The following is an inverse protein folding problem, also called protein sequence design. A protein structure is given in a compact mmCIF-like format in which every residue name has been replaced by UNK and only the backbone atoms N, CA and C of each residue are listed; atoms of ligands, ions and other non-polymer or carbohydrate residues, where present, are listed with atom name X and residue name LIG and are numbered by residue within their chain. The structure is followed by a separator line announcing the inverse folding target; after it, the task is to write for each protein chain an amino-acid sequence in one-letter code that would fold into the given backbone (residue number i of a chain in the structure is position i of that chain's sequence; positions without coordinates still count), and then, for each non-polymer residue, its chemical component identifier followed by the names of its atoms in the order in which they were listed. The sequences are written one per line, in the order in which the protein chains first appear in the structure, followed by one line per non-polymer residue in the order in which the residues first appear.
data_IF_565623468404
#
_entry.id   IF_565623468404
#
_cell.length_a   1.000
_cell.length_b   1.000
_cell.length_c   1.000
_cell.angle_alpha   90.00
_cell.angle_beta   90.00
_cell.angle_gamma   90.00
#
_symmetry.space_group_name_H-M   'P 1'
#
loop_
_entity.id
_entity.type
_entity.pdbx_description
1 polymer ?
#
# COMPACT_ATOMS: atom_id res chain seq x y z
N UNK A 1 29.66 15.46 -11.02
CA UNK A 1 28.95 16.23 -10.07
C UNK A 1 28.00 15.48 -9.75
N UNK A 2 27.71 15.45 -8.30
CA UNK A 2 26.48 14.55 -7.86
C UNK A 2 25.72 15.46 -7.76
N UNK A 3 24.60 15.76 -8.74
CA UNK A 3 23.56 16.31 -8.22
C UNK A 3 23.18 15.29 -6.85
N UNK A 4 22.84 16.45 -5.73
CA UNK A 4 22.07 15.93 -4.68
C UNK A 4 20.46 15.59 -4.81
N UNK A 5 19.63 14.23 -4.70
CA UNK A 5 18.68 14.24 -4.63
C UNK A 5 17.84 14.71 -3.91
N UNK A 6 17.67 16.12 -4.35
CA UNK A 6 16.32 16.93 -2.81
C UNK A 6 15.12 17.03 -3.09
N UNK A 7 14.42 15.95 -2.44
CA UNK A 7 12.70 16.14 -2.52
C UNK A 7 12.52 17.86 -2.19
N UNK A 8 12.33 18.63 -3.23
CA UNK A 8 11.87 20.02 -3.22
C UNK A 8 10.85 19.90 -2.40
N UNK A 9 10.77 21.44 -1.78
CA UNK A 9 9.70 21.92 -0.56
C UNK A 9 8.12 21.54 -1.29
N UNK A 10 8.13 21.70 -2.57
CA UNK A 10 7.06 21.34 -2.86
C UNK A 10 6.56 20.26 -3.30
N UNK A 11 7.53 19.22 -3.62
CA UNK A 11 7.35 17.77 -3.62
C UNK A 11 6.64 17.59 -2.15
N UNK A 12 7.59 17.70 -1.26
CA UNK A 12 7.60 17.44 0.21
C UNK A 12 5.89 17.64 0.51
N UNK A 13 5.84 18.81 0.05
CA UNK A 13 4.03 19.29 0.47
C UNK A 13 3.31 18.72 -0.16
N UNK A 14 3.38 18.39 -1.22
CA UNK A 14 2.53 17.47 -1.98
C UNK A 14 2.32 16.38 -1.59
N UNK A 15 3.15 15.29 -1.04
CA UNK A 15 3.60 14.23 -0.79
C UNK A 15 2.76 14.23 0.46
N UNK A 16 2.82 15.24 1.67
CA UNK A 16 2.03 15.47 3.01
C UNK A 16 1.01 15.56 2.83
N UNK A 17 0.20 16.34 1.69
CA UNK A 17 -1.07 16.69 1.17
C UNK A 17 -1.78 15.30 1.15
N UNK A 18 -0.90 14.86 0.02
CA UNK A 18 -1.63 13.28 -0.03
C UNK A 18 -2.11 12.25 0.70
N UNK A 19 -0.72 12.33 1.42
CA UNK A 19 -1.24 11.21 2.73
C UNK A 19 -2.40 11.56 3.57
N UNK A 20 -2.66 12.84 3.93
CA UNK A 20 -3.80 13.75 4.77
C UNK A 20 -4.84 13.10 4.05
N UNK A 21 -5.34 14.07 2.95
CA UNK A 21 -6.43 13.31 2.19
C UNK A 21 -6.79 11.35 2.52
N UNK A 22 -5.48 10.96 2.20
CA UNK A 22 -5.78 9.40 2.60
C UNK A 22 -5.93 9.12 4.01
N UNK A 23 -5.49 9.66 5.17
CA UNK A 23 -5.98 9.49 6.48
C UNK A 23 -7.74 10.02 6.28
N UNK A 24 -7.94 11.06 5.65
CA UNK A 24 -9.26 11.30 6.12
C UNK A 24 -9.97 10.51 5.28
N UNK A 25 -9.69 10.10 4.23
CA UNK A 25 -10.73 9.08 3.24
C UNK A 25 -11.07 8.07 3.89
N UNK A 26 -10.00 7.24 4.47
CA UNK A 26 -10.26 6.18 5.04
C UNK A 26 -11.28 6.10 6.76
N UNK A 27 -10.92 7.81 7.36
CA UNK A 27 -11.88 7.63 8.09
C UNK A 27 -13.17 8.26 7.99
N UNK A 28 -13.61 8.44 6.71
CA UNK A 28 -14.56 8.83 6.56
C UNK A 28 -15.33 7.89 5.78
N UNK A 29 -14.67 6.61 5.30
CA UNK A 29 -15.44 5.62 5.40
C UNK A 29 -16.13 4.43 6.05
N UNK A 30 -15.54 4.73 7.19
CA UNK A 30 -15.90 3.88 8.97
C UNK A 30 -17.17 4.46 9.18
N UNK A 31 -17.84 5.77 8.80
CA UNK A 31 -18.94 6.19 8.92
C UNK A 31 -20.48 5.76 8.67
N UNK A 32 -20.24 5.80 7.34
CA UNK A 32 -21.12 5.08 6.70
C UNK A 32 -21.84 3.80 6.60
N UNK A 33 -21.46 3.17 7.89
CA UNK A 33 -21.96 1.52 7.57
C UNK A 33 -22.59 1.19 9.13
N UNK A 34 -23.21 2.09 10.01
CA UNK A 34 -23.71 2.09 11.22
C UNK A 34 -25.11 2.28 11.01
N UNK A 35 -25.97 2.42 11.11
CA UNK A 35 -27.23 2.48 11.58
C UNK A 35 -28.18 2.72 12.86
N UNK A 36 -27.30 3.90 13.27
CA UNK A 36 -27.35 4.08 14.82
C UNK A 36 -28.82 4.87 14.64
N UNK A 37 -29.30 5.33 16.01
CA UNK A 37 -30.14 6.21 16.31
C UNK A 37 -30.16 7.65 16.62
N UNK A 38 -30.54 8.86 16.15
CA UNK A 38 -29.88 10.09 16.55
C UNK A 38 -29.21 10.38 17.38
N UNK A 39 -29.49 10.53 18.54
CA UNK A 39 -29.03 10.52 19.86
C UNK A 39 -27.38 10.05 19.47
N UNK A 40 -27.72 8.39 19.79
CA UNK A 40 -26.28 8.16 19.66
C UNK A 40 -25.52 8.70 18.36
N UNK A 41 -25.81 8.55 17.42
CA UNK A 41 -25.07 9.64 16.51
C UNK A 41 -24.73 10.44 16.54
N UNK A 42 -25.43 11.80 17.48
CA UNK A 42 -24.66 13.12 17.57
C UNK A 42 -23.45 12.69 18.70
N UNK A 43 -23.67 11.81 19.54
CA UNK A 43 -22.30 11.19 20.72
C UNK A 43 -21.47 10.79 20.36
N UNK A 44 -21.73 9.68 19.40
CA UNK A 44 -20.77 9.05 17.74
C UNK A 44 -20.00 10.25 17.02
N UNK A 45 -20.85 10.57 16.51
CA UNK A 45 -20.55 12.52 16.14
C UNK A 45 -19.18 12.92 16.45
N UNK A 46 -19.75 13.23 17.65
CA UNK A 46 -18.12 13.65 18.45
C UNK A 46 -17.07 13.16 19.23
N UNK A 47 -17.45 12.15 19.09
CA UNK A 47 -16.28 11.51 19.98
C UNK A 47 -15.76 10.41 18.62
N UNK A 48 -16.20 10.18 17.48
CA UNK A 48 -15.51 9.99 16.33
C UNK A 48 -14.60 11.59 15.81
N UNK A 49 -15.42 12.61 15.56
CA UNK A 49 -14.99 13.70 14.97
C UNK A 49 -13.48 13.76 15.90
N UNK A 50 -13.35 13.86 17.29
CA UNK A 50 -12.11 13.99 17.83
C UNK A 50 -11.15 12.63 17.95
N UNK A 51 -11.41 11.38 17.50
CA UNK A 51 -10.80 10.35 16.84
C UNK A 51 -10.14 10.80 15.50
N UNK A 52 -11.17 11.52 14.26
CA UNK A 52 -10.42 11.47 13.19
C UNK A 52 -9.54 12.60 13.20
N UNK A 53 -9.74 13.70 13.81
CA UNK A 53 -9.07 15.01 14.43
C UNK A 53 -7.54 14.01 14.60
N UNK A 54 -7.79 13.43 15.67
CA UNK A 54 -6.18 12.58 16.41
C UNK A 54 -5.84 12.03 15.68
N UNK A 55 -6.26 11.02 14.84
CA UNK A 55 -5.97 10.16 13.59
C UNK A 55 -5.09 10.93 12.37
N UNK A 56 -5.60 12.29 11.97
CA UNK A 56 -5.59 12.65 11.09
C UNK A 56 -4.26 14.18 11.75
N UNK A 57 -4.20 14.73 12.74
CA UNK A 57 -3.00 15.30 13.17
C UNK A 57 -1.58 13.92 13.40
N UNK A 58 -2.06 12.83 14.05
CA UNK A 58 -0.79 11.77 14.22
C UNK A 58 -0.72 11.42 12.87
N UNK A 59 -1.23 11.11 11.81
CA UNK A 59 -1.02 10.67 10.01
C UNK A 59 0.17 12.21 9.47
N UNK A 60 -0.13 12.92 9.71
CA UNK A 60 0.20 14.01 9.03
C UNK A 60 1.47 14.50 9.50
N UNK A 61 1.76 14.44 10.91
CA UNK A 61 3.15 14.28 11.71
C UNK A 61 3.88 13.27 11.23
N UNK A 62 3.05 12.30 11.43
CA UNK A 62 4.06 10.62 10.80
C UNK A 62 4.64 10.96 9.65
N UNK A 63 3.72 11.31 8.43
CA UNK A 63 4.17 10.93 7.28
C UNK A 63 4.42 12.33 6.76
N UNK A 64 4.84 13.88 7.37
CA UNK A 64 6.02 14.72 7.22
C UNK A 64 7.05 14.61 7.80
N UNK A 65 6.91 14.04 8.87
CA UNK A 65 8.63 13.23 9.74
C UNK A 65 9.07 12.17 8.64
N UNK A 66 8.38 11.25 7.88
CA UNK A 66 8.54 10.18 6.99
C UNK A 66 9.24 11.08 5.67
N UNK A 67 9.09 12.15 5.95
CA UNK A 67 9.07 12.46 4.41
C UNK A 67 10.44 13.65 4.68
N UNK A 68 10.40 14.02 5.90
CA UNK A 68 11.57 15.23 6.17
C UNK A 68 12.68 13.98 6.55
N UNK A 69 12.72 12.62 7.13
CA UNK A 69 13.81 11.78 7.30
C UNK A 69 14.60 11.17 6.14
N UNK A 70 13.23 11.04 5.27
CA UNK A 70 13.78 10.52 3.46
C UNK A 70 14.79 11.47 2.83
N UNK A 71 14.35 12.94 3.04
CA UNK A 71 15.23 13.93 2.33
C UNK A 71 16.82 13.77 3.03
N UNK A 72 16.57 13.64 4.53
CA UNK A 72 17.70 13.71 4.89
C UNK A 72 18.93 12.15 4.35
N UNK A 73 17.89 10.81 4.62
CA UNK A 73 18.54 9.92 4.19
C UNK A 73 19.10 9.77 2.54
N UNK A 74 18.41 10.41 1.92
CA UNK A 74 18.59 10.43 0.24
C UNK A 74 19.78 11.48 -0.13
N UNK A 75 19.67 12.04 0.82
CA UNK A 75 20.94 12.69 0.72
C UNK A 75 22.38 11.88 0.54
N UNK A 76 22.44 11.01 1.39
CA UNK A 76 23.46 9.92 1.94
C UNK A 76 23.54 9.05 1.42
N UNK A 77 22.34 8.31 0.38
CA UNK A 77 22.18 7.16 -0.69
C UNK A 77 22.70 7.59 -1.79
N UNK A 78 23.12 6.63 -3.01
CA UNK A 78 23.07 7.30 -4.05
C UNK A 78 21.93 6.62 -5.00
N UNK A 79 21.11 7.78 -4.36
CA UNK A 79 19.57 6.92 -5.35
C UNK A 79 18.88 8.70 -5.63
N UNK A 80 18.36 9.00 -6.72
CA UNK A 80 17.92 10.09 -7.63
C UNK A 80 16.42 9.48 -8.05
N UNK A 81 15.19 9.44 -6.75
CA UNK A 81 14.09 9.21 -6.85
C UNK A 81 13.06 10.10 -7.72
N UNK A 82 13.22 11.55 -7.67
CA UNK A 82 12.72 12.58 -8.29
C UNK A 82 13.78 12.62 -8.82
N UNK A 83 14.67 12.65 -9.51
CA UNK A 83 15.19 13.21 -10.85
C UNK A 83 14.55 13.98 -11.87
N UNK A 84 14.37 14.51 -12.68
CA UNK A 84 13.31 15.31 -13.86
C UNK A 84 13.54 14.20 -15.21
N UNK A 85 11.90 14.09 -15.54
CA UNK A 85 11.73 12.79 -16.21
C UNK A 85 10.36 13.27 -16.98
N UNK A 86 10.62 12.73 -18.28
CA UNK A 86 9.25 12.70 -19.47
C UNK A 86 7.78 12.42 -18.54
N UNK A 87 6.81 13.14 -18.80
CA UNK A 87 5.64 12.02 -18.42
C UNK A 87 5.81 11.05 -18.96
N UNK A 88 6.10 10.45 -20.16
CA UNK A 88 6.09 9.59 -20.95
C UNK A 88 6.92 8.77 -20.64
N UNK A 89 8.16 8.36 -19.76
CA UNK A 89 9.31 8.37 -19.26
C UNK A 89 8.88 7.51 -17.64
N UNK A 90 7.35 8.53 -16.91
CA UNK A 90 6.75 7.82 -15.92
C UNK A 90 5.49 6.82 -16.07
N UNK A 91 4.95 7.70 -17.39
CA UNK A 91 3.65 6.83 -17.27
C UNK A 91 3.67 5.08 -18.01
N UNK A 92 4.43 5.48 -19.21
CA UNK A 92 4.53 4.11 -19.90
C UNK A 92 5.03 3.04 -18.79
N UNK A 93 6.37 2.89 -18.51
CA UNK A 93 6.13 1.94 -17.66
C UNK A 93 5.50 1.42 -16.52
N UNK A 94 4.87 2.34 -15.69
CA UNK A 94 3.98 2.47 -14.84
C UNK A 94 2.76 1.51 -15.23
N UNK A 95 2.37 2.07 -16.17
CA UNK A 95 0.99 1.16 -16.95
C UNK A 95 1.42 -0.50 -17.50
N UNK A 96 2.61 -0.41 -17.92
CA UNK A 96 3.27 -1.58 -18.45
C UNK A 96 3.36 -2.69 -16.91
N UNK A 97 3.74 -2.21 -16.13
CA UNK A 97 4.25 -2.89 -14.86
C UNK A 97 3.05 -3.17 -13.99
N UNK A 98 2.39 -1.82 -14.05
CA UNK A 98 1.52 -2.24 -13.61
C UNK A 98 -0.20 -3.11 -13.88
N UNK A 99 0.05 -3.07 -15.13
CA UNK A 99 -0.59 -4.38 -15.52
C UNK A 99 -0.22 -5.29 -15.68
N UNK A 100 0.99 -5.87 -15.79
CA UNK A 100 1.25 -7.09 -16.07
C UNK A 100 1.05 -7.48 -14.48
N UNK A 101 1.61 -6.87 -13.48
CA UNK A 101 1.15 -7.07 -11.70
C UNK A 101 -0.17 -7.47 -11.77
N UNK A 102 -1.32 -6.40 -12.11
CA UNK A 102 -2.32 -6.36 -12.05
C UNK A 102 -3.20 -7.48 -12.21
N UNK A 103 -2.98 -8.19 -13.93
CA UNK A 103 -2.85 -9.58 -13.61
C UNK A 103 -2.16 -10.73 -13.80
N UNK A 104 -1.50 -10.64 -12.87
CA UNK A 104 -0.66 -11.49 -12.58
C UNK A 104 -1.37 -12.06 -10.96
N UNK A 105 -1.07 -11.13 -10.12
CA UNK A 105 -1.46 -11.26 -9.03
C UNK A 105 -2.81 -12.05 -8.72
N UNK A 106 -3.84 -12.02 -9.35
CA UNK A 106 -4.83 -13.27 -9.28
C UNK A 106 -4.38 -14.48 -9.83
N UNK A 107 -3.84 -14.24 -10.86
CA UNK A 107 -4.00 -15.73 -11.21
C UNK A 107 -2.55 -16.58 -10.01
N UNK A 108 -1.45 -15.88 -9.18
CA UNK A 108 -0.57 -16.22 -8.37
C UNK A 108 -1.59 -16.58 -7.19
N UNK A 109 -2.53 -15.82 -6.89
CA UNK A 109 -3.67 -15.86 -5.94
C UNK A 109 -4.37 -17.68 -6.29
N UNK A 110 -4.79 -17.54 -7.35
CA UNK A 110 -5.68 -18.98 -8.18
C UNK A 110 -4.43 -20.17 -8.03
N UNK A 111 -3.25 -19.98 -8.05
CA UNK A 111 -2.68 -20.94 -7.79
C UNK A 111 -2.40 -21.09 -6.51
N UNK A 112 -1.89 -20.09 -5.90
CA UNK A 112 -1.76 -20.86 -4.18
C UNK A 112 -2.65 -21.33 -3.60
N UNK A 113 -4.10 -20.85 -3.97
CA UNK A 113 -5.00 -21.46 -3.08
C UNK A 113 -5.62 -22.54 -4.19
N UNK A 114 -6.10 -22.13 -5.04
CA UNK A 114 -6.46 -23.72 -5.87
C UNK A 114 -5.54 -25.28 -6.26
N UNK A 115 -4.34 -24.70 -6.54
CA UNK A 115 -3.05 -25.43 -6.75
C UNK A 115 -2.40 -26.23 -5.43
N UNK A 116 -1.96 -25.31 -4.29
CA UNK A 116 -1.00 -25.82 -3.45
C UNK A 116 -2.19 -25.81 -1.84
N UNK A 117 -3.15 -25.57 -2.02
CA UNK A 117 -4.35 -25.87 -1.11
C UNK A 117 -4.51 -24.54 -0.27
N UNK A 118 -3.82 -23.55 -0.23
CA UNK A 118 -3.12 -22.58 0.93
C UNK A 118 -4.93 -21.82 1.06
N UNK A 119 -5.30 -22.05 2.10
CA UNK A 119 -6.52 -21.00 2.08
C UNK A 119 -6.18 -19.56 1.63
N UNK A 120 -7.44 -19.00 1.02
CA UNK A 120 -7.25 -17.74 0.29
C UNK A 120 -7.99 -16.44 1.51
N UNK A 121 -6.71 -15.84 1.66
CA UNK A 121 -7.08 -14.58 2.99
C UNK A 121 -8.55 -14.18 2.73
N UNK A 122 -9.28 -14.62 3.90
CA UNK A 122 -10.67 -13.34 4.01
C UNK A 122 -11.06 -12.50 3.94
N UNK A 123 -9.25 -11.51 3.36
CA UNK A 123 -9.05 -10.37 3.67
C UNK A 123 -9.34 -10.00 2.37
N UNK A 124 -9.55 -10.67 1.06
CA UNK A 124 -10.14 -9.75 -0.05
C UNK A 124 -11.01 -9.61 -0.39
N UNK A 125 -11.89 -10.78 0.15
CA UNK A 125 -13.28 -10.94 0.25
C UNK A 125 -14.26 -9.90 1.23
N UNK A 126 -13.69 -9.40 2.03
CA UNK A 126 -14.19 -8.58 3.25
C UNK A 126 -13.40 -7.12 2.71
N UNK A 127 -12.54 -7.02 2.47
CA UNK A 127 -12.48 -5.57 2.10
C UNK A 127 -12.59 -5.28 0.64
N UNK A 128 -13.39 -6.10 -0.19
CA UNK A 128 -13.78 -5.79 -1.65
C UNK A 128 -14.89 -5.79 -1.22
N UNK A 129 -15.85 -6.42 -0.07
CA UNK A 129 -16.92 -5.83 -0.25
C UNK A 129 -17.38 -4.84 0.90
N UNK A 130 -16.25 -4.29 1.37
CA UNK A 130 -16.31 -2.88 2.38
C UNK A 130 -16.11 -1.98 1.07
N UNK A 131 -15.21 -2.44 0.54
CA UNK A 131 -14.54 -0.87 -0.65
C UNK A 131 -16.38 -0.71 -1.60
N UNK A 132 -16.73 -2.05 -1.93
CA UNK A 132 -17.87 -2.06 -2.44
C UNK A 132 -19.73 -1.24 -2.17
N UNK A 133 -19.44 -1.10 -0.97
CA UNK A 133 -20.51 -0.45 -0.39
C UNK A 133 -20.77 1.46 -0.59
N UNK A 134 -18.50 1.19 -0.87
CA UNK A 134 -18.20 2.99 -1.30
C UNK A 134 -18.68 3.20 -2.51
N UNK A 135 -19.67 4.38 -2.83
CA UNK A 135 -19.31 4.83 -4.44
C UNK A 135 -18.32 5.12 -4.91
N UNK A 136 -18.05 4.42 -6.80
CA UNK A 136 -16.98 4.45 -7.49
C UNK A 136 -15.65 5.66 -7.24
N UNK A 137 -16.28 7.05 -6.78
CA UNK A 137 -15.52 7.77 -6.47
C UNK A 137 -14.78 7.91 -5.45
N UNK A 138 -15.53 7.33 -4.68
CA UNK A 138 -14.41 7.06 -3.03
C UNK A 138 -13.82 5.98 -3.17
N UNK A 139 -13.73 4.83 -3.47
CA UNK A 139 -13.14 3.89 -3.54
C UNK A 139 -12.13 3.86 -4.30
N UNK A 140 -11.67 5.19 -5.56
CA UNK A 140 -10.50 5.40 -6.27
C UNK A 140 -9.79 6.22 -5.56
N UNK A 141 -10.30 6.84 -4.58
CA UNK A 141 -9.69 8.17 -3.86
C UNK A 141 -9.03 7.36 -2.56
N UNK A 142 -9.79 6.27 -1.66
CA UNK A 142 -9.14 5.55 -0.89
C UNK A 142 -8.15 4.29 -1.55
N UNK A 143 -8.05 4.11 -2.35
CA UNK A 143 -7.40 3.60 -3.22
C UNK A 143 -6.22 3.95 -3.58
N UNK A 144 -6.05 5.29 -3.96
CA UNK A 144 -5.22 6.28 -4.45
C UNK A 144 -4.50 6.47 -3.12
N UNK A 145 -4.98 7.34 -2.22
CA UNK A 145 -4.01 7.38 -1.26
C UNK A 145 -3.46 6.60 -0.30
N UNK A 146 -3.98 5.65 0.02
CA UNK A 146 -3.68 4.39 0.09
C UNK A 146 -2.40 3.76 -0.27
N UNK A 147 -2.05 4.03 -1.54
CA UNK A 147 -1.46 3.31 -2.10
C UNK A 147 0.09 4.60 -2.00
N UNK A 148 -0.37 5.75 -1.82
CA UNK A 148 0.72 7.16 -2.19
C UNK A 148 1.59 6.65 -0.22
N UNK A 149 0.59 6.42 0.77
CA UNK A 149 0.91 6.40 2.01
C UNK A 149 2.14 4.98 2.21
N UNK A 150 1.72 4.28 1.44
CA UNK A 150 2.75 2.85 1.19
C UNK A 150 3.71 3.31 0.64
N UNK A 151 3.93 3.77 -0.13
CA UNK A 151 5.17 4.50 -1.56
C UNK A 151 5.88 5.08 -0.60
N UNK A 152 5.46 6.07 -0.05
CA UNK A 152 6.34 7.08 0.77
C UNK A 152 6.28 6.20 2.15
N UNK A 153 5.85 5.29 3.05
CA UNK A 153 6.41 4.30 3.79
C UNK A 153 7.61 3.46 3.38
N UNK A 154 7.45 2.80 2.52
CA UNK A 154 8.40 1.58 2.35
C UNK A 154 9.46 1.90 1.16
N UNK A 155 9.01 3.03 0.34
CA UNK A 155 9.98 3.34 -1.05
C UNK A 155 10.45 4.45 -0.60
N UNK A 156 9.95 5.58 -0.15
CA UNK A 156 10.91 6.72 0.09
C UNK A 156 11.85 6.87 1.39
N UNK A 157 11.18 6.16 2.75
CA UNK A 157 11.60 5.90 4.07
C UNK A 157 12.35 5.00 3.94
N UNK A 158 11.96 3.31 4.17
CA UNK A 158 12.30 2.20 4.40
C UNK A 158 13.36 1.80 3.66
N UNK A 159 13.33 2.09 2.26
CA UNK A 159 14.00 1.52 1.37
C UNK A 159 15.50 2.19 1.07
N UNK A 160 15.80 3.39 1.41
CA UNK A 160 16.72 4.35 1.33
C UNK A 160 17.73 3.99 2.83
N UNK A 161 16.63 3.70 3.96
CA UNK A 161 16.86 3.56 5.45
C UNK A 161 17.83 2.17 5.15
N UNK A 162 16.97 0.91 4.78
CA UNK A 162 17.75 -0.11 4.34
C UNK A 162 19.50 -0.34 3.63
N UNK A 163 18.98 0.46 2.77
CA UNK A 163 20.36 0.81 1.83
C UNK A 163 20.93 1.39 2.54
N UNK A 164 21.20 2.34 3.21
CA UNK A 164 22.11 3.50 4.35
C UNK A 164 22.34 1.89 5.03
N UNK A 165 22.06 1.58 5.97
CA UNK A 165 22.79 1.06 7.05
C UNK A 165 23.41 -0.29 6.40
N UNK A 166 22.97 -0.81 4.74
CA UNK A 166 23.66 -2.05 4.24
C UNK A 166 24.75 -1.48 3.47
N UNK A 167 24.94 -0.31 3.30
CA UNK A 167 26.22 0.68 2.61
C UNK A 167 27.19 1.04 3.78
N UNK A 168 26.59 0.77 5.39
CA UNK A 168 27.80 1.33 6.03
C UNK A 168 28.25 -0.61 7.11
N UNK A 169 27.35 -1.53 6.82
CA UNK A 169 27.86 -3.01 7.42
C UNK A 169 28.46 -3.22 6.38
N UNK A 170 28.62 -3.21 4.81
CA UNK A 170 29.44 -3.95 4.14
C UNK A 170 30.52 -3.40 3.35
N UNK A 171 30.90 -2.31 3.51
CA UNK A 171 31.82 -0.81 3.46
C UNK A 171 33.14 -1.41 2.53
N UNK A 172 33.76 -1.90 3.17
CA UNK A 172 35.16 -2.43 2.86
C UNK A 172 34.96 -3.54 1.39
N UNK A 173 33.55 -3.61 0.82
CA UNK A 173 33.50 -4.93 -0.51
C UNK A 173 33.59 -3.77 -1.44
N UNK A 174 34.34 -3.96 -2.93
CA UNK A 174 34.13 -3.29 -3.62
C UNK A 174 33.21 -3.40 -5.09
N UNK A 175 32.44 -4.81 -4.22
CA UNK A 175 30.94 -5.03 -5.54
C UNK A 175 30.17 -4.55 -4.88
N UNK A 176 29.69 -3.44 -4.33
CA UNK A 176 28.55 -3.09 -3.08
C UNK A 176 27.14 -2.77 -3.82
N UNK A 177 27.98 -1.96 -4.88
CA UNK A 177 26.24 -1.40 -6.11
C UNK A 177 25.02 -1.80 -5.98
N UNK A 178 25.61 -2.67 -6.75
CA UNK A 178 24.03 -3.84 -7.37
C UNK A 178 23.68 -4.46 -6.01
N UNK A 179 24.42 -5.43 -5.41
CA UNK A 179 23.76 -6.25 -4.91
C UNK A 179 23.13 -5.72 -3.51
N UNK A 180 23.86 -4.69 -2.90
CA UNK A 180 23.22 -3.96 -1.67
C UNK A 180 21.95 -3.09 -2.17
N UNK A 181 21.94 -2.77 -3.33
CA UNK A 181 20.58 -2.14 -3.47
C UNK A 181 19.44 -3.34 -4.04
N UNK A 182 19.95 -4.56 -4.75
CA UNK A 182 18.86 -5.66 -4.22
C UNK A 182 18.59 -6.43 -2.87
N UNK A 183 19.49 -6.37 -1.88
CA UNK A 183 19.18 -6.43 -0.82
C UNK A 183 18.39 -5.88 -0.11
N UNK A 184 18.33 -4.69 -0.61
CA UNK A 184 17.57 -3.44 0.26
C UNK A 184 16.40 -3.25 -0.13
N UNK A 185 15.84 -3.71 -1.60
CA UNK A 185 14.74 -4.10 -2.37
C UNK A 185 14.05 -5.26 -1.41
N UNK A 186 14.98 -6.51 -1.62
CA UNK A 186 14.46 -7.55 -0.67
C UNK A 186 14.50 -7.58 0.72
N UNK A 187 14.46 -6.73 1.11
CA UNK A 187 14.45 -6.63 2.90
C UNK A 187 12.86 -5.74 3.03
N UNK A 188 13.17 -4.46 2.47
CA UNK A 188 12.29 -3.66 2.79
C UNK A 188 11.00 -4.69 2.23
N UNK A 189 11.13 -5.17 1.23
CA UNK A 189 9.64 -5.91 0.67
C UNK A 189 8.98 -7.18 1.34
N UNK A 190 10.04 -7.39 2.37
CA UNK A 190 10.22 -8.92 3.19
C UNK A 190 9.17 -7.23 4.77
N UNK A 191 10.20 -6.84 4.86
CA UNK A 191 8.86 -5.92 6.17
C UNK A 191 7.52 -5.25 5.54
N UNK A 192 7.21 -5.03 4.29
CA UNK A 192 5.82 -4.55 3.64
C UNK A 192 5.21 -5.77 4.49
N UNK A 193 5.82 -7.44 3.72
CA UNK A 193 4.60 -8.45 3.87
C UNK A 193 4.63 -8.70 5.37
N UNK A 194 5.69 -8.56 6.00
CA UNK A 194 5.41 -9.01 7.96
C UNK A 194 4.33 -7.74 8.24
N UNK A 195 4.50 -6.20 7.81
CA UNK A 195 3.45 -5.63 8.46
C UNK A 195 2.22 -5.68 7.96
N UNK A 196 1.74 -6.22 6.94
CA UNK A 196 0.55 -6.83 5.91
C UNK A 196 0.01 -8.30 6.95
N UNK A 197 1.06 -8.90 7.29
CA UNK A 197 0.90 -10.21 7.94
C UNK A 197 0.26 -9.53 9.30
N UNK A 198 0.77 -8.63 10.11
CA UNK A 198 0.83 -8.36 11.14
C UNK A 198 -0.61 -7.15 11.53
N UNK A 199 -0.87 -6.99 10.51
CA UNK A 199 -2.02 -6.01 9.89
C UNK A 199 -3.38 -7.24 9.63
N UNK A 200 -3.06 -8.21 8.71
CA UNK A 200 -4.20 -9.04 8.84
C UNK A 200 -4.76 -10.44 10.15
N UNK A 201 -3.63 -10.58 10.90
CA UNK A 201 -3.71 -11.10 12.33
C UNK A 201 -4.52 -10.21 13.36
N UNK A 202 -4.81 -9.17 13.11
CA UNK A 202 -5.17 -8.00 13.71
C UNK A 202 -6.57 -7.93 13.47
N UNK A 203 -7.28 -7.95 12.07
CA UNK A 203 -8.01 -8.05 11.39
C UNK A 203 -9.05 -9.02 11.42
N UNK A 204 -8.65 -10.12 11.35
CA UNK A 204 -9.16 -11.64 11.11
C UNK A 204 -8.67 -12.78 12.22
N UNK A 205 -8.16 -12.15 13.64
CA UNK A 205 -7.56 -12.85 15.16
C UNK A 205 -6.45 -14.03 13.90
N UNK A 206 -6.15 -15.10 15.21
CA UNK A 206 -5.24 -15.82 14.74
C UNK A 206 -5.08 -16.73 13.15
N UNK A 207 -4.34 -16.43 12.56
CA UNK A 207 -4.30 -16.95 10.67
C UNK A 207 -2.98 -18.32 11.16
N UNK A 208 -3.50 -18.99 10.24
CA UNK A 208 -2.64 -20.33 10.12
C UNK A 208 -0.94 -19.81 9.32
N UNK A 209 -0.45 -20.97 9.87
CA UNK A 209 0.96 -20.80 9.26
C UNK A 209 0.77 -20.83 7.35
N UNK A 210 -0.22 -21.39 6.97
CA UNK A 210 -0.27 -21.55 5.51
C UNK A 210 -0.95 -20.47 5.15
N UNK A 211 -1.76 -19.30 5.92
CA UNK A 211 -2.28 -17.97 5.36
C UNK A 211 -1.19 -17.26 5.38
N UNK A 212 -0.60 -17.26 6.85
CA UNK A 212 0.63 -16.17 7.22
C UNK A 212 1.90 -16.44 5.74
N UNK A 213 1.80 -17.81 4.85
CA UNK A 213 2.62 -17.36 4.32
C UNK A 213 2.46 -17.15 2.82
N UNK A 214 0.87 -17.05 2.52
CA UNK A 214 0.18 -17.37 1.44
C UNK A 214 0.30 -15.65 1.54
N UNK A 215 -0.21 -14.70 2.73
CA UNK A 215 0.03 -12.99 2.69
C UNK A 215 1.18 -12.48 2.64
N UNK A 216 2.02 -13.31 3.42
CA UNK A 216 3.74 -12.96 3.00
C UNK A 216 4.38 -12.66 1.55
N UNK A 217 3.55 -13.93 1.01
CA UNK A 217 3.75 -14.18 -0.73
C UNK A 217 3.22 -12.82 -1.48
N UNK A 218 1.92 -12.98 -1.37
CA UNK A 218 1.26 -12.03 -1.88
C UNK A 218 1.59 -10.66 -1.28
N UNK A 219 2.13 -9.99 -0.68
CA UNK A 219 2.53 -8.40 -0.54
C UNK A 219 4.19 -8.57 -0.46
N UNK A 220 4.94 -9.54 -0.93
CA UNK A 220 6.54 -9.21 -0.79
C UNK A 220 6.78 -9.60 -2.51
N UNK A 221 6.43 -10.22 -3.04
CA UNK A 221 6.15 -9.87 -4.07
C UNK A 221 6.17 -8.94 -5.37
N UNK A 222 4.86 -8.41 -5.41
CA UNK A 222 4.80 -7.01 -5.93
C UNK A 222 5.47 -6.04 -4.91
N UNK A 223 5.92 -6.34 -3.76
CA UNK A 223 6.86 -5.27 -3.43
C UNK A 223 7.77 -5.14 -3.70
N UNK A 224 9.03 -6.34 -4.11
CA UNK A 224 9.89 -6.28 -4.88
C UNK A 224 10.31 -5.33 -6.25
N UNK A 225 8.86 -5.40 -6.97
CA UNK A 225 8.68 -4.90 -8.47
C UNK A 225 8.50 -3.32 -8.06
N UNK A 226 7.77 -3.26 -7.19
CA UNK A 226 7.87 -1.71 -6.64
C UNK A 226 9.14 -0.70 -6.49
N UNK A 227 9.99 -1.73 -5.83
CA UNK A 227 11.08 -1.02 -4.68
C UNK A 227 12.12 -1.55 -5.93
N UNK A 228 12.00 -1.62 -7.14
CA UNK A 228 12.93 -1.91 -8.38
C UNK A 228 12.46 -0.97 -9.05
N UNK A 229 11.47 -0.90 -9.25
CA UNK A 229 10.68 0.76 -10.15
C UNK A 229 10.93 1.71 -9.38
N UNK A 230 10.97 2.03 -8.23
CA UNK A 230 11.68 3.36 -7.23
C UNK A 230 13.31 3.74 -7.87
N UNK A 231 13.70 2.34 -7.79
CA UNK A 231 15.53 2.37 -7.78
C UNK A 231 15.86 2.61 -9.63
N UNK A 232 15.02 2.06 -10.12
CA UNK A 232 15.21 2.40 -11.77
C UNK A 232 14.08 3.41 -12.22
N UNK A 233 13.29 4.16 -11.99
CA UNK A 233 11.98 4.34 -13.21
C UNK A 233 11.82 5.82 -11.99
N UNK A 234 11.99 5.85 -10.70
CA UNK A 234 11.92 7.19 -9.75
C UNK A 234 10.16 6.46 -8.70
N UNK A 235 10.35 7.95 -7.94
CA UNK A 235 9.05 7.58 -7.00
C UNK A 235 7.54 7.52 -7.67
N UNK A 236 7.46 8.24 -8.69
CA UNK A 236 5.90 8.54 -9.02
C UNK A 236 5.68 7.37 -10.38
N UNK A 237 7.35 6.47 -10.64
CA UNK A 237 6.37 5.27 -11.66
C UNK A 237 6.18 4.37 -10.66
N UNK A 238 6.79 4.48 -9.74
CA UNK A 238 6.50 2.99 -8.58
C UNK A 238 4.79 3.14 -8.50
N UNK A 239 4.66 4.83 -7.46
CA UNK A 239 3.65 5.20 -7.08
C UNK A 239 2.01 4.63 -8.04
N UNK A 240 2.39 5.21 -9.48
CA UNK A 240 1.30 4.85 -10.47
C UNK A 240 1.58 3.71 -10.98
N UNK A 241 2.47 2.61 -11.08
CA UNK A 241 2.53 1.28 -11.12
C UNK A 241 1.76 1.06 -9.99
N UNK A 242 1.72 1.25 -8.78
CA UNK A 242 1.51 0.47 -7.72
C UNK A 242 -0.14 1.04 -7.56
N UNK A 243 -0.85 1.94 -8.12
CA UNK A 243 -1.77 2.37 -8.29
C UNK A 243 -2.69 1.39 -9.29
N UNK A 244 -2.68 1.61 -10.25
CA UNK A 244 -3.25 0.87 -11.59
C UNK A 244 -2.99 -1.31 -10.94
N UNK A 245 -2.01 -1.41 -10.73
CA UNK A 245 -1.86 -2.82 -10.09
C UNK A 245 -2.92 -2.91 -8.99
N UNK A 246 -3.53 -1.49 -8.32
CA UNK A 246 -4.31 -1.87 -6.97
C UNK A 246 -6.04 -1.90 -7.67
N UNK A 247 -6.47 -0.67 -8.36
CA UNK A 247 -7.18 -0.42 -9.18
C UNK A 247 -7.48 -2.05 -10.04
N UNK A 248 -6.88 -2.26 -10.78
CA UNK A 248 -6.86 -4.14 -11.91
C UNK A 248 -7.26 -5.57 -10.60
N UNK A 249 -6.35 -5.43 -9.27
CA UNK A 249 -6.72 -6.34 -8.62
C UNK A 249 -8.30 -6.64 -8.19
N UNK A 250 -8.46 -4.66 -7.94
CA UNK A 250 -9.88 -4.66 -7.32
C UNK A 250 -11.07 -5.04 -8.16
N UNK A 251 -10.66 -3.94 -9.11
CA UNK A 251 -11.88 -3.80 -10.17
C UNK A 251 -12.19 -5.92 -11.08
N UNK A 252 -11.25 -6.27 -11.30
CA UNK A 252 -11.21 -7.84 -11.85
C UNK A 252 -11.84 -8.33 -10.93
N UNK A 253 -12.41 -8.50 -9.76
CA UNK A 253 -12.93 -9.15 -8.52
C UNK A 253 -14.26 -9.05 -9.30
N UNK A 254 -14.95 -7.38 -9.26
CA UNK A 254 -16.53 -7.09 -9.42
C UNK A 254 -16.68 -8.00 -10.81
N UNK A 255 -16.32 -8.41 -11.94
CA UNK A 255 -16.01 -9.17 -13.14
C UNK A 255 -16.53 -10.72 -12.49
N UNK A 256 -16.10 -10.89 -11.72
CA UNK A 256 -16.53 -12.50 -11.78
C UNK A 256 -16.85 -12.77 -10.58
N UNK A 257 -17.71 -11.87 -9.67
CA UNK A 257 -19.12 -12.33 -8.57
C UNK A 257 -19.89 -11.35 -8.99
N UNK A 258 -20.54 -11.54 -9.50
CA UNK A 258 -22.33 -11.15 -9.70
C UNK A 258 -22.51 -10.58 -7.99
N UNK A 259 -23.04 -9.37 -7.87
CA UNK A 259 -23.27 -9.00 -6.95
C UNK A 259 -24.85 -9.33 -6.21
N UNK A 260 -25.30 -10.20 -7.55
CA UNK A 260 -26.51 -10.74 -7.09
C UNK A 260 -26.56 -12.14 -6.42
N UNK A 261 -25.31 -12.83 -6.23
CA UNK A 261 -24.74 -14.78 -5.81
C UNK A 261 -24.63 -13.55 -4.19
N UNK A 262 -24.75 -12.85 -3.71
CA UNK A 262 -23.79 -12.76 -2.29
C UNK A 262 -25.10 -12.42 -1.62
N UNK A 263 -26.41 -11.94 -2.21
CA UNK A 263 -27.31 -11.81 -1.23
C UNK A 263 -28.31 -13.28 -1.39
N UNK A 264 -28.07 -13.92 -1.85
CA UNK A 264 -28.77 -15.27 -1.88
C UNK A 264 -28.48 -16.60 -0.52
N UNK A 265 -27.26 -16.26 -0.03
CA UNK A 265 -26.60 -17.03 0.47
C UNK A 265 -26.51 -16.72 1.89
N UNK A 266 -27.60 -16.07 2.56
CA UNK A 266 -27.68 -16.00 3.95
C UNK A 266 -29.38 -17.05 3.97
N UNK A 267 -29.16 -18.11 4.03
CA UNK A 267 -30.70 -18.90 4.66
C UNK A 267 -30.39 -18.46 6.42
N UNK A 268 -31.87 -17.76 6.32
CA UNK A 268 -32.20 -16.98 7.54
C UNK A 268 -32.06 -18.46 8.52
N UNK A 269 -30.96 -18.37 9.35
CA UNK A 269 -31.09 -18.92 10.62
C UNK A 269 -31.83 -19.49 11.27
N UNK A 270 -32.77 -20.56 11.22
CA UNK A 270 -34.26 -20.56 11.54
C UNK A 270 -33.97 -20.28 13.30
N UNK A 271 -34.60 -19.39 13.69
CA UNK A 271 -35.09 -19.70 14.92
C UNK A 271 -35.89 -20.33 15.35
N UNK A 272 -35.31 -21.02 16.96
CA UNK A 272 -36.25 -21.86 17.05
C UNK A 272 -37.78 -21.34 18.10
#
# INVERSE_FOLDING_TARGET
MITRSRISLTTGLILVLLCLIGALSLTFSSLTTHGASALSKLLMIQGLFSAILRGLVIASLFYSLLVLLSNVILNKVDLDPFAPRSLREIISPALMYGVLLGLAMPLLERFLSGYLGMPSPAFKARLTRELALLGWPQQLMVSLFDVFNKEVHYRLFTLPAVLLILNKLFRPIHLQGHFTILLSIFITALISGIVSLGTSDNIFGPLTVLMKTHILLLATIPSMLFGWLFCKKGFWTASLAHFITFIIINSSFFITTPPLLIAVSNPLVGTP
#
